data_IF_775915332922
#
_entry.id   IF_775915332922
#
_cell.length_a   1.000
_cell.length_b   1.000
_cell.length_c   1.000
_cell.angle_alpha   90.00
_cell.angle_beta   90.00
_cell.angle_gamma   90.00
#
_symmetry.space_group_name_H-M   'P 1'
#
loop_
_entity.id
_entity.type
_entity.pdbx_description
1 polymer ?
#
# COMPACT_ATOMS: atom_id res chain seq x y z
N UNK A 1 17.41 14.30 -7.39
CA UNK A 1 18.39 14.70 -7.70
C UNK A 1 18.23 15.62 -9.05
N UNK A 2 18.31 16.84 -9.27
CA UNK A 2 17.76 17.69 -10.64
C UNK A 2 17.54 17.54 -11.77
N UNK A 3 18.13 16.91 -12.45
CA UNK A 3 18.28 15.88 -13.21
C UNK A 3 16.98 15.13 -13.63
N UNK A 4 16.61 13.96 -12.03
CA UNK A 4 15.23 13.52 -12.21
C UNK A 4 14.18 14.26 -12.19
N UNK A 5 14.16 15.90 -11.15
CA UNK A 5 12.97 16.53 -11.32
C UNK A 5 12.87 17.60 -12.60
N UNK A 6 13.42 17.99 -13.45
CA UNK A 6 13.51 17.45 -14.31
C UNK A 6 13.15 17.10 -15.55
N UNK A 7 13.51 16.05 -15.58
CA UNK A 7 12.49 15.00 -16.00
C UNK A 7 11.01 14.71 -16.42
N UNK A 8 10.58 14.90 -14.96
CA UNK A 8 9.21 14.93 -14.58
C UNK A 8 8.31 15.86 -14.44
N UNK A 9 9.08 17.20 -15.69
CA UNK A 9 7.76 18.12 -16.04
C UNK A 9 8.36 18.57 -17.77
N UNK A 10 7.07 19.03 -18.34
CA UNK A 10 7.42 18.74 -19.45
C UNK A 10 8.11 19.75 -20.28
N UNK A 11 7.93 21.27 -19.72
CA UNK A 11 8.80 21.96 -20.20
C UNK A 11 10.50 22.27 -19.68
N UNK A 12 11.12 20.83 -19.36
CA UNK A 12 12.71 20.19 -19.16
C UNK A 12 13.72 20.58 -20.68
N UNK A 13 14.47 21.33 -20.68
CA UNK A 13 14.87 21.64 -21.78
C UNK A 13 16.50 21.10 -22.19
N UNK A 14 16.69 19.88 -21.08
CA UNK A 14 17.76 19.10 -20.99
C UNK A 14 17.31 17.94 -20.27
N UNK A 15 16.83 16.88 -20.66
CA UNK A 15 16.58 15.47 -20.10
C UNK A 15 18.06 15.06 -20.09
N UNK A 16 18.00 14.09 -19.13
CA UNK A 16 18.96 13.19 -18.84
C UNK A 16 18.99 12.00 -18.07
N UNK A 17 19.96 10.96 -18.03
CA UNK A 17 20.45 9.78 -17.58
C UNK A 17 20.29 10.67 -15.72
N UNK A 18 19.30 9.81 -15.03
CA UNK A 18 19.16 10.16 -13.75
C UNK A 18 18.94 8.72 -12.94
N UNK A 19 19.23 8.65 -11.60
CA UNK A 19 18.79 7.57 -10.67
C UNK A 19 17.26 7.78 -10.41
N UNK A 20 16.34 6.93 -9.84
CA UNK A 20 15.10 7.35 -9.20
C UNK A 20 15.34 7.86 -7.80
N UNK A 21 14.74 8.94 -7.62
CA UNK A 21 14.68 9.00 -5.95
C UNK A 21 13.56 8.27 -5.23
N UNK A 22 13.59 8.04 -3.60
CA UNK A 22 12.91 7.17 -3.29
C UNK A 22 11.51 7.98 -3.41
N UNK A 23 10.23 7.41 -3.60
CA UNK A 23 9.21 8.15 -4.45
C UNK A 23 8.59 7.16 -2.96
N UNK A 24 7.08 8.04 -2.50
CA UNK A 24 5.77 7.65 -1.34
C UNK A 24 4.83 7.16 -2.34
N UNK A 25 4.76 5.97 -1.13
CA UNK A 25 3.61 5.31 -1.88
C UNK A 25 2.30 5.79 -1.30
N UNK A 26 1.50 6.66 -2.36
CA UNK A 26 0.16 7.36 -2.06
C UNK A 26 -1.40 6.77 -2.30
N UNK A 27 -2.22 6.50 -1.37
CA UNK A 27 -3.71 5.98 -1.43
C UNK A 27 -4.24 7.10 -2.07
N UNK A 28 -4.78 6.71 -3.26
CA UNK A 28 -5.45 7.89 -3.75
C UNK A 28 -7.27 7.75 -3.62
N UNK A 29 -8.13 8.92 -3.72
CA UNK A 29 -9.69 8.42 -3.72
C UNK A 29 -10.01 9.10 -4.21
N UNK A 30 -11.35 9.23 -4.79
CA UNK A 30 -12.14 10.45 -5.46
C UNK A 30 -12.66 11.35 -4.12
N UNK A 31 -12.92 12.78 -4.48
CA UNK A 31 -13.83 13.31 -3.09
C UNK A 31 -15.13 12.61 -2.99
N UNK A 32 -15.97 11.87 -4.04
CA UNK A 32 -17.24 11.60 -4.22
C UNK A 32 -17.02 10.51 -3.75
N UNK A 33 -16.28 9.53 -3.92
CA UNK A 33 -15.94 8.19 -2.89
C UNK A 33 -16.40 8.58 -1.56
N UNK A 34 -15.02 9.49 -1.12
CA UNK A 34 -15.23 9.99 0.45
C UNK A 34 -15.81 10.19 0.74
N UNK A 35 -16.99 11.00 0.37
CA UNK A 35 -18.71 11.87 0.77
C UNK A 35 -19.24 10.84 0.62
N UNK A 36 -19.56 9.41 -0.30
CA UNK A 36 -20.23 8.28 0.05
C UNK A 36 -20.10 7.82 1.05
N UNK A 37 -18.78 7.13 1.00
CA UNK A 37 -17.95 6.15 1.94
C UNK A 37 -17.26 6.45 2.54
N UNK A 38 -17.52 7.13 3.65
CA UNK A 38 -16.13 8.02 5.18
C UNK A 38 -15.45 7.04 5.45
N UNK A 39 -16.58 5.49 5.98
CA UNK A 39 -15.73 4.79 6.92
C UNK A 39 -15.03 4.28 6.20
N UNK A 40 -15.14 3.61 5.25
CA UNK A 40 -13.88 3.21 4.15
C UNK A 40 -12.56 4.44 3.83
N UNK A 41 -13.37 5.30 3.41
CA UNK A 41 -12.47 6.35 3.18
C UNK A 41 -10.97 6.29 4.48
N UNK A 42 -11.53 6.14 5.53
CA UNK A 42 -11.32 6.13 7.18
C UNK A 42 -10.51 5.01 7.35
N UNK A 43 -11.03 4.10 6.68
CA UNK A 43 -10.00 2.68 6.23
C UNK A 43 -8.55 2.82 5.66
N UNK A 44 -9.29 3.66 4.62
CA UNK A 44 -7.76 3.50 3.37
C UNK A 44 -6.48 4.51 4.06
N UNK A 45 -7.15 5.15 4.11
CA UNK A 45 -6.34 6.56 5.27
C UNK A 45 -5.27 6.07 5.93
N UNK A 46 -5.69 5.02 6.55
CA UNK A 46 -4.96 4.08 7.51
C UNK A 46 -3.73 2.96 6.80
N UNK A 47 -4.49 2.49 5.32
CA UNK A 47 -3.90 1.33 4.71
C UNK A 47 -2.48 1.56 4.67
N UNK A 48 -1.59 1.04 4.96
CA UNK A 48 0.14 1.16 5.53
C UNK A 48 0.78 0.21 5.07
N UNK A 49 2.29 -0.11 4.88
CA UNK A 49 2.93 -1.55 5.13
C UNK A 49 4.09 -1.28 4.32
N UNK A 50 5.38 -1.61 4.93
CA UNK A 50 6.79 -1.37 4.84
C UNK A 50 6.97 -2.07 3.79
N UNK A 51 8.30 -1.55 3.36
CA UNK A 51 9.01 -1.90 1.73
C UNK A 51 9.38 -3.37 2.09
N UNK A 52 10.05 -3.50 3.49
CA UNK A 52 9.99 -4.96 3.71
C UNK A 52 9.06 -5.97 3.60
N UNK A 53 7.66 -5.35 4.32
CA UNK A 53 6.93 -6.59 4.39
C UNK A 53 6.21 -6.54 3.18
N UNK A 54 6.64 -5.97 2.21
CA UNK A 54 5.80 -6.12 0.22
C UNK A 54 6.84 -6.44 0.20
N UNK A 55 8.43 -7.05 0.05
CA UNK A 55 9.45 -7.47 -0.31
C UNK A 55 8.87 -8.95 -0.30
N UNK A 56 8.58 -9.32 1.13
CA UNK A 56 8.73 -10.44 1.94
C UNK A 56 7.21 -11.26 1.46
N UNK A 57 6.02 -10.70 0.78
CA UNK A 57 4.88 -11.07 0.43
C UNK A 57 5.28 -11.61 -0.79
N UNK A 58 6.12 -10.47 -1.78
CA UNK A 58 6.46 -10.99 -2.90
C UNK A 58 7.59 -11.80 -3.14
N UNK A 59 8.49 -12.03 -2.55
CA UNK A 59 9.32 -13.07 -2.86
C UNK A 59 8.28 -14.70 -2.10
N UNK A 60 7.76 -14.18 -1.42
CA UNK A 60 6.57 -15.58 -0.91
C UNK A 60 5.93 -16.05 -2.22
N UNK A 61 5.10 -14.94 -2.87
CA UNK A 61 4.83 -15.30 -4.40
C UNK A 61 5.06 -15.96 -5.06
N UNK A 62 6.29 -15.41 -5.60
CA UNK A 62 7.28 -16.08 -6.42
C UNK A 62 7.47 -17.17 -6.04
N UNK A 63 8.09 -17.59 -5.01
CA UNK A 63 8.26 -18.91 -4.10
C UNK A 63 7.29 -19.88 -4.95
N UNK A 64 6.11 -19.71 -4.36
CA UNK A 64 4.63 -20.25 -4.24
C UNK A 64 4.23 -20.35 -5.84
N UNK A 65 4.76 -19.93 -6.62
CA UNK A 65 3.54 -19.17 -7.93
C UNK A 65 2.52 -18.93 -7.36
N UNK A 66 2.23 -18.39 -6.30
CA UNK A 66 1.12 -18.16 -5.81
C UNK A 66 -0.01 -16.90 -6.75
N UNK A 67 -1.25 -17.13 -7.08
CA UNK A 67 -1.92 -15.74 -7.31
C UNK A 67 -1.78 -14.97 -6.35
N UNK A 68 -2.22 -13.43 -7.12
CA UNK A 68 -2.45 -12.35 -6.31
C UNK A 68 -2.96 -12.71 -5.30
N UNK A 69 -4.59 -13.39 -4.95
CA UNK A 69 -5.44 -13.39 -3.62
C UNK A 69 -4.69 -14.55 -2.72
N UNK A 70 -4.07 -15.02 -3.48
CA UNK A 70 -2.78 -16.16 -2.44
C UNK A 70 -2.12 -15.34 -1.86
N UNK A 71 -1.37 -14.71 -2.43
CA UNK A 71 -0.52 -13.49 -1.84
C UNK A 71 -0.88 -12.65 -0.47
N UNK A 72 -2.45 -12.20 -0.99
CA UNK A 72 -2.85 -11.29 -0.31
C UNK A 72 -3.40 -11.91 0.97
N UNK A 73 -3.73 -13.07 0.97
CA UNK A 73 -4.48 -13.74 2.05
C UNK A 73 -3.26 -14.63 3.11
N UNK A 74 -1.90 -14.72 2.39
CA UNK A 74 -0.31 -14.50 3.15
C UNK A 74 -0.33 -13.59 3.99
N UNK A 75 -0.17 -11.95 2.62
CA UNK A 75 -0.04 -11.04 3.95
C UNK A 75 -1.01 -10.97 4.94
N UNK A 76 -2.45 -11.15 4.70
CA UNK A 76 -3.49 -10.93 6.24
C UNK A 76 -3.08 -11.75 6.99
N UNK A 77 -2.77 -13.11 6.90
CA UNK A 77 -2.12 -14.46 7.50
C UNK A 77 -1.34 -14.18 8.79
N UNK A 78 -0.07 -13.32 8.09
CA UNK A 78 1.51 -13.62 8.51
C UNK A 78 1.47 -11.73 9.29
N UNK A 79 0.89 -10.68 8.78
CA UNK A 79 0.64 -9.80 9.11
C UNK A 79 -0.33 -9.12 9.68
N UNK A 80 -0.82 -9.86 11.22
CA UNK A 80 -2.09 -9.88 11.54
C UNK A 80 -1.97 -8.20 12.17
N UNK A 81 -0.85 -7.94 12.69
CA UNK A 81 -1.22 -6.85 14.00
C UNK A 81 -0.65 -5.38 12.85
N UNK A 82 -0.45 -5.47 11.68
CA UNK A 82 -0.08 -4.69 10.72
C UNK A 82 -1.52 -3.75 10.54
N UNK A 83 -2.62 -5.07 10.07
CA UNK A 83 -3.53 -4.59 9.14
C UNK A 83 -4.52 -4.35 10.64
N UNK A 84 -4.86 -5.15 11.66
CA UNK A 84 -5.67 -4.58 12.65
C UNK A 84 -5.47 -3.26 12.80
N UNK A 85 -4.52 -2.31 12.64
CA UNK A 85 -4.50 -1.19 13.04
C UNK A 85 -5.06 -0.38 12.26
N UNK A 86 -5.36 -0.71 10.90
CA UNK A 86 -6.28 -0.24 9.87
C UNK A 86 -7.49 -0.18 10.55
N UNK A 87 -7.94 -1.05 11.04
CA UNK A 87 -9.46 -1.16 11.69
C UNK A 87 -9.75 -0.13 12.54
N UNK A 88 -11.36 0.19 12.38
CA UNK A 88 -11.67 0.29 13.57
C UNK A 88 -11.82 -0.63 14.84
N UNK A 89 -12.51 0.28 15.92
CA UNK A 89 -12.55 -0.70 17.28
C UNK A 89 -13.69 -2.00 16.97
N UNK A 90 -14.71 -1.67 16.65
CA UNK A 90 -15.80 -2.62 15.92
C UNK A 90 -15.76 -3.81 15.18
N UNK A 91 -14.39 -3.52 14.15
CA UNK A 91 -13.85 -4.22 13.42
C UNK A 91 -13.11 -4.96 13.48
N UNK A 92 -12.26 -4.62 14.93
CA UNK A 92 -11.37 -5.44 15.51
C UNK A 92 -11.95 -6.19 16.26
N UNK A 93 -13.07 -6.22 17.14
CA UNK A 93 -13.97 -7.11 17.80
C UNK A 93 -14.49 -7.73 16.80
N UNK A 94 -15.02 -7.36 15.75
CA UNK A 94 -15.58 -8.44 14.45
C UNK A 94 -14.93 -9.46 14.05
N UNK A 95 -13.41 -9.18 13.83
CA UNK A 95 -12.80 -10.10 13.46
C UNK A 95 -11.35 -10.59 14.23
N UNK A 96 -12.15 -10.39 15.57
CA UNK A 96 -11.36 -11.40 16.56
C UNK A 96 -10.67 -12.34 16.60
N UNK A 97 -11.62 -13.10 15.59
CA UNK A 97 -11.33 -15.21 15.64
C UNK A 97 -10.07 -14.92 14.73
N UNK A 98 -10.02 -14.01 13.87
CA UNK A 98 -8.74 -13.81 12.34
C UNK A 98 -7.57 -13.07 13.16
N UNK A 99 -7.80 -12.28 14.10
CA UNK A 99 -6.87 -12.10 14.52
C UNK A 99 -5.92 -12.30 15.60
N UNK A 100 -6.61 -13.03 16.06
CA UNK A 100 -5.45 -14.48 17.28
C UNK A 100 -4.77 -15.18 16.04
#
# INVERSE_FOLDING_TARGET
PEIHACNAVETCKKPGKSAYPPAEVVTAATTDFEKREPEIAALMSKVTFTDEQMSETLAWQDSKKASADESAVHFLTTYKTIWADWLSPEAKEKLAAVLK
#
